data_IF_427685802785
#
_entry.id   IF_427685802785
#
_cell.length_a   1.000
_cell.length_b   1.000
_cell.length_c   1.000
_cell.angle_alpha   90.00
_cell.angle_beta   90.00
_cell.angle_gamma   90.00
#
_symmetry.space_group_name_H-M   'P 1'
#
loop_
_entity.id
_entity.type
_entity.pdbx_description
1 polymer ?
#
# COMPACT_ATOMS: atom_id res chain seq x y z
N UNK A 1 -2.40 -13.97 30.39
CA UNK A 1 -2.83 -14.97 29.41
C UNK A 1 -2.72 -13.49 28.25
N UNK A 2 -3.58 -12.56 28.43
CA UNK A 2 -3.40 -11.67 26.81
C UNK A 2 -1.92 -11.36 26.30
N UNK A 3 -1.38 -10.57 26.89
CA UNK A 3 -0.09 -10.31 27.14
C UNK A 3 1.23 -11.06 27.05
N UNK A 4 0.95 -12.44 27.15
CA UNK A 4 1.98 -13.64 26.46
C UNK A 4 1.58 -14.22 25.58
N UNK A 5 0.54 -14.06 24.94
CA UNK A 5 0.05 -14.04 23.91
C UNK A 5 1.11 -13.11 23.12
N UNK A 6 0.85 -12.18 23.05
CA UNK A 6 1.07 -11.15 21.90
C UNK A 6 2.39 -11.28 22.71
N UNK A 7 3.09 -11.38 23.44
CA UNK A 7 4.76 -11.60 23.36
C UNK A 7 5.45 -12.79 22.21
N UNK A 8 4.33 -13.94 22.25
CA UNK A 8 4.97 -14.90 21.29
C UNK A 8 4.13 -14.64 20.12
N UNK A 9 3.47 -13.76 19.60
CA UNK A 9 3.56 -13.16 18.04
C UNK A 9 4.25 -12.74 18.02
N UNK A 10 5.01 -11.61 18.79
CA UNK A 10 6.15 -11.13 18.16
C UNK A 10 7.39 -11.88 18.89
N UNK A 11 7.18 -12.91 18.48
CA UNK A 11 8.64 -13.64 18.46
C UNK A 11 9.23 -13.47 19.82
N UNK A 12 9.24 -12.69 20.99
CA UNK A 12 9.49 -11.85 21.92
C UNK A 12 9.73 -13.30 23.15
N UNK A 13 10.74 -12.94 23.71
CA UNK A 13 11.01 -13.72 25.11
C UNK A 13 9.89 -13.10 26.10
N UNK A 14 9.55 -14.58 26.85
CA UNK A 14 8.63 -14.54 28.24
C UNK A 14 8.38 -13.14 28.74
N UNK A 15 9.65 -13.11 29.37
CA UNK A 15 9.90 -11.96 30.12
C UNK A 15 9.28 -10.35 29.58
N UNK A 16 9.35 -10.10 27.70
CA UNK A 16 9.00 -9.09 27.47
C UNK A 16 7.21 -9.13 27.96
N UNK A 17 6.46 -10.38 28.07
CA UNK A 17 5.17 -10.07 28.92
C UNK A 17 4.51 -9.36 29.79
N UNK A 18 5.70 -9.68 30.65
CA UNK A 18 5.32 -8.66 32.11
C UNK A 18 5.67 -7.17 31.91
N UNK A 19 6.37 -6.91 31.03
CA UNK A 19 7.05 -5.47 30.70
C UNK A 19 5.97 -5.05 29.89
N UNK A 20 5.27 -5.45 29.07
CA UNK A 20 3.73 -5.21 28.62
C UNK A 20 2.91 -5.06 29.18
N UNK A 21 2.49 -6.03 30.08
CA UNK A 21 2.17 -5.96 31.11
C UNK A 21 2.06 -4.72 32.13
N UNK A 22 2.83 -4.73 32.51
CA UNK A 22 3.50 -3.03 33.32
C UNK A 22 3.28 -2.20 32.35
N UNK A 23 3.46 -1.97 31.37
CA UNK A 23 3.09 -0.83 30.56
C UNK A 23 1.52 -0.30 30.34
N UNK A 24 1.26 -1.66 30.05
CA UNK A 24 -0.65 -1.43 29.88
C UNK A 24 -1.49 -0.52 31.35
N UNK A 25 -1.08 -1.65 31.97
CA UNK A 25 -1.32 -0.79 33.37
C UNK A 25 -0.91 0.66 33.76
N UNK A 26 0.18 1.04 33.61
CA UNK A 26 0.41 2.11 33.75
C UNK A 26 0.21 3.39 32.71
N UNK A 27 -0.72 2.89 31.73
CA UNK A 27 -1.18 3.51 30.38
C UNK A 27 -2.73 3.46 31.11
N UNK A 28 -3.54 2.27 31.87
CA UNK A 28 -4.79 2.56 32.24
C UNK A 28 -4.69 3.07 33.40
N UNK A 29 -3.80 3.75 34.43
CA UNK A 29 -3.62 4.54 35.64
C UNK A 29 -3.74 5.66 35.30
N UNK A 30 -2.69 6.17 33.77
CA UNK A 30 -2.71 7.25 33.53
C UNK A 30 -2.39 7.30 31.91
N UNK A 31 -3.37 7.94 30.84
CA UNK A 31 -3.51 7.92 29.42
C UNK A 31 -2.71 8.76 29.36
N UNK A 32 -2.00 9.75 29.71
CA UNK A 32 -0.80 10.43 28.93
C UNK A 32 0.49 9.50 29.59
N UNK A 33 0.56 8.44 29.94
CA UNK A 33 1.57 7.58 30.66
C UNK A 33 1.98 6.46 28.65
N UNK A 34 2.23 7.40 27.79
CA UNK A 34 2.68 6.58 26.78
C UNK A 34 3.96 6.00 26.60
N UNK A 35 3.94 5.03 26.35
CA UNK A 35 5.62 4.21 26.17
C UNK A 35 6.44 4.92 24.99
N UNK A 36 7.20 5.76 25.45
CA UNK A 36 8.30 7.00 24.88
C UNK A 36 9.17 6.15 24.87
N UNK A 37 9.39 6.02 23.14
CA UNK A 37 10.64 5.45 23.13
C UNK A 37 12.30 6.38 23.11
N UNK A 38 12.97 6.33 24.44
CA UNK A 38 13.83 6.71 24.93
C UNK A 38 15.43 7.06 24.18
N UNK A 39 15.55 5.90 23.58
CA UNK A 39 15.90 5.33 22.43
C UNK A 39 16.23 6.46 21.44
N UNK A 40 15.00 7.26 20.82
CA UNK A 40 15.59 8.06 19.78
C UNK A 40 14.59 7.29 18.79
N UNK A 41 14.86 8.17 17.37
CA UNK A 41 14.35 7.68 16.03
C UNK A 41 15.64 7.30 15.08
N UNK A 42 16.47 6.43 15.62
CA UNK A 42 18.01 5.70 14.83
C UNK A 42 17.86 4.97 14.04
N UNK A 43 16.48 4.31 14.13
CA UNK A 43 16.19 3.19 12.94
C UNK A 43 15.09 3.84 12.19
N UNK A 44 14.62 5.12 11.93
CA UNK A 44 13.50 6.03 11.14
C UNK A 44 14.51 6.25 9.47
N UNK A 45 14.18 5.72 9.22
CA UNK A 45 14.39 6.61 7.27
C UNK A 45 13.86 8.02 7.32
N UNK A 46 14.70 8.85 6.02
CA UNK A 46 13.77 10.10 5.71
C UNK A 46 12.53 9.68 5.12
N UNK A 47 12.69 8.22 4.44
CA UNK A 47 10.92 7.98 3.78
C UNK A 47 10.36 7.19 4.93
N UNK A 48 10.06 6.94 6.22
CA UNK A 48 9.49 6.62 6.85
C UNK A 48 8.69 8.24 7.85
N UNK A 49 9.43 9.14 7.60
CA UNK A 49 9.53 10.37 8.36
C UNK A 49 8.84 11.68 7.47
N UNK A 50 9.17 11.42 6.25
CA UNK A 50 8.08 11.94 4.99
C UNK A 50 7.54 11.16 4.37
N UNK A 51 6.12 11.12 4.30
CA UNK A 51 5.22 9.97 3.50
C UNK A 51 5.19 10.91 2.47
N UNK A 52 5.17 12.19 1.92
CA UNK A 52 4.93 12.83 0.87
C UNK A 52 6.44 12.38 0.22
N UNK A 53 7.29 12.31 0.37
CA UNK A 53 8.63 11.74 -0.13
C UNK A 53 8.40 10.23 -0.63
N UNK A 54 7.61 9.33 0.36
CA UNK A 54 7.64 8.22 -0.22
C UNK A 54 6.76 8.36 -1.66
N UNK A 55 5.55 8.81 -1.53
CA UNK A 55 4.77 8.79 -2.21
C UNK A 55 5.41 9.38 -3.53
N UNK A 56 6.17 10.80 -3.65
CA UNK A 56 6.56 10.95 -4.66
C UNK A 56 7.59 9.70 -5.82
N UNK A 57 8.57 9.12 -4.61
CA UNK A 57 9.12 8.28 -4.77
C UNK A 57 8.37 7.35 -6.35
N UNK A 58 7.40 6.60 -5.16
CA UNK A 58 5.96 5.57 -5.79
C UNK A 58 5.92 6.18 -7.27
N UNK A 59 5.28 7.65 -7.47
CA UNK A 59 4.62 8.12 -8.63
C UNK A 59 5.95 8.16 -9.35
N UNK A 60 6.88 8.25 -9.18
CA UNK A 60 8.13 8.08 -10.42
C UNK A 60 8.81 6.82 -10.66
N UNK A 61 8.51 5.69 -9.64
CA UNK A 61 8.95 4.50 -9.97
C UNK A 61 7.66 3.56 -10.62
N UNK A 62 6.49 4.38 -10.49
CA UNK A 62 5.29 3.32 -11.44
C UNK A 62 5.61 4.49 -12.19
N UNK A 63 5.70 5.60 -13.06
CA UNK A 63 6.26 6.33 -14.23
C UNK A 63 7.31 5.56 -15.35
N UNK A 64 8.38 4.90 -14.06
CA UNK A 64 9.57 4.19 -14.85
C UNK A 64 8.97 2.75 -15.67
N UNK A 65 7.94 1.97 -14.84
CA UNK A 65 7.68 1.48 -15.79
C UNK A 65 7.75 -0.21 -14.87
N UNK A 66 8.05 -1.64 -16.07
CA UNK A 66 8.05 -2.77 -15.63
C UNK A 66 9.47 -3.19 -15.00
N UNK A 67 10.24 -2.56 -15.64
CA UNK A 67 11.96 -2.50 -15.40
C UNK A 67 13.03 -2.14 -14.78
N UNK A 68 11.71 -1.40 -13.30
CA UNK A 68 12.90 -0.25 -12.60
C UNK A 68 13.73 -1.04 -11.61
N UNK A 69 14.76 -0.22 -11.40
CA UNK A 69 15.92 -0.63 -10.77
C UNK A 69 16.27 0.30 -9.64
N UNK A 70 17.06 -0.24 -8.68
CA UNK A 70 17.68 0.71 -7.68
C UNK A 70 18.67 2.04 -7.99
N UNK A 71 18.91 1.69 -8.75
CA UNK A 71 19.60 3.10 -9.71
C UNK A 71 18.96 3.90 -10.54
N UNK A 72 17.61 3.77 -10.85
CA UNK A 72 16.73 4.87 -10.99
C UNK A 72 15.91 5.79 -10.03
N UNK A 73 15.98 5.21 -8.94
CA UNK A 73 16.02 5.73 -7.77
C UNK A 73 16.77 6.60 -6.97
N UNK A 74 18.30 6.47 -7.26
CA UNK A 74 19.24 6.98 -7.04
C UNK A 74 19.16 8.58 -7.86
N UNK A 75 19.40 7.92 -9.10
CA UNK A 75 19.41 9.29 -10.12
C UNK A 75 18.20 10.08 -10.00
N UNK A 76 17.10 9.46 -9.85
CA UNK A 76 15.72 10.35 -9.51
C UNK A 76 16.05 11.32 -8.17
N UNK A 77 16.61 10.62 -7.43
CA UNK A 77 16.91 11.61 -5.73
C UNK A 77 18.11 12.84 -5.88
N UNK A 78 18.92 12.21 -6.93
CA UNK A 78 20.46 12.68 -7.29
C UNK A 78 19.93 14.40 -8.47
N UNK A 79 19.01 14.49 -9.02
CA UNK A 79 18.19 15.31 -9.21
C UNK A 79 17.84 16.66 -8.38
N UNK A 80 18.79 17.93 -8.96
CA UNK A 80 18.54 19.07 -8.29
C UNK A 80 17.38 19.84 -7.57
N UNK A 81 16.44 19.26 -7.99
CA UNK A 81 14.99 19.87 -7.63
C UNK A 81 14.63 19.01 -6.57
N UNK A 82 14.80 17.33 -6.70
CA UNK A 82 14.32 16.75 -5.49
C UNK A 82 15.45 16.68 -4.50
N UNK A 83 16.73 17.22 -4.45
CA UNK A 83 17.73 17.11 -3.63
C UNK A 83 16.91 18.78 -2.90
N UNK A 84 17.02 19.58 -3.46
CA UNK A 84 16.17 20.94 -2.84
C UNK A 84 15.11 20.73 -1.87
N UNK A 85 14.05 19.80 -2.33
CA UNK A 85 12.35 19.60 -1.73
C UNK A 85 13.00 18.45 -0.98
N UNK A 86 13.72 17.27 -0.76
CA UNK A 86 13.69 16.49 -0.01
C UNK A 86 14.45 17.17 1.09
N UNK A 87 15.34 18.20 0.94
CA UNK A 87 17.10 18.61 1.98
C UNK A 87 18.26 17.54 2.10
N UNK A 88 18.00 16.42 0.69
CA UNK A 88 19.30 15.70 0.90
C UNK A 88 20.20 15.84 0.47
N UNK A 89 21.80 16.57 1.52
CA UNK A 89 22.87 16.80 1.01
C UNK A 89 23.47 15.96 0.05
N UNK A 90 23.43 14.01 0.02
CA UNK A 90 24.40 13.63 -0.60
C UNK A 90 23.75 12.77 -1.26
N UNK A 91 24.25 12.11 -2.09
CA UNK A 91 23.47 11.15 -3.21
C UNK A 91 23.46 10.05 -2.26
N UNK A 92 22.62 9.46 -2.15
CA UNK A 92 21.97 8.40 -1.79
C UNK A 92 23.05 7.00 -2.48
N UNK A 93 23.40 5.91 -1.25
CA UNK A 93 23.76 5.30 -1.84
C UNK A 93 23.11 4.17 -2.39
N UNK A 94 23.31 2.94 -3.28
CA UNK A 94 22.64 1.82 -3.95
C UNK A 94 22.04 1.37 -2.45
N UNK A 95 22.57 0.71 -1.93
CA UNK A 95 22.65 -0.37 -1.06
C UNK A 95 21.26 0.48 -0.19
N UNK A 96 21.35 1.95 -0.19
CA UNK A 96 20.24 2.94 0.76
C UNK A 96 18.82 2.82 -0.45
N UNK A 97 19.36 3.17 -1.56
CA UNK A 97 18.32 2.65 -2.62
C UNK A 97 17.38 1.08 -2.75
N UNK A 98 18.21 0.24 -2.21
CA UNK A 98 17.78 -1.04 -2.57
C UNK A 98 16.78 -1.36 -0.90
N UNK A 99 17.28 -1.05 0.10
CA UNK A 99 16.33 -0.55 1.74
C UNK A 99 15.04 0.02 1.09
N UNK A 100 15.28 1.19 0.55
CA UNK A 100 13.87 2.16 0.42
C UNK A 100 12.90 1.33 -0.39
N UNK A 101 13.51 0.90 -1.59
CA UNK A 101 12.35 0.11 -2.58
C UNK A 101 12.01 -1.09 -1.88
N UNK A 102 12.87 -1.85 -0.79
CA UNK A 102 11.84 -2.99 -0.27
C UNK A 102 10.86 -2.24 0.82
N UNK A 103 11.04 -1.58 1.57
CA UNK A 103 10.48 -0.56 2.35
C UNK A 103 9.10 -0.16 1.33
N UNK A 104 9.10 0.44 0.26
CA UNK A 104 7.96 0.75 -0.79
C UNK A 104 6.95 -0.71 -1.24
N UNK A 105 7.95 -2.04 -0.56
CA UNK A 105 7.33 -2.87 -0.95
C UNK A 105 7.54 -3.73 -2.88
N UNK A 106 8.22 -2.80 -2.90
CA UNK A 106 9.03 -3.30 -4.35
C UNK A 106 10.09 -5.00 -4.16
N UNK A 107 9.21 -5.59 -4.85
CA UNK A 107 10.15 -7.08 -4.66
C UNK A 107 10.15 -7.61 -6.54
N UNK A 108 11.07 -7.85 -6.62
CA UNK A 108 12.32 -8.28 -7.65
C UNK A 108 11.90 -9.58 -7.81
N UNK A 109 10.52 -10.11 -8.16
CA UNK A 109 10.37 -11.36 -8.75
C UNK A 109 10.13 -12.17 -9.36
N UNK A 110 10.02 -13.17 -10.42
CA UNK A 110 9.51 -13.21 -11.16
C UNK A 110 7.96 -13.30 -11.25
N UNK A 111 7.21 -12.30 -12.09
CA UNK A 111 6.07 -12.52 -11.96
C UNK A 111 5.25 -13.84 -12.34
N UNK A 112 4.86 -14.46 -11.77
CA UNK A 112 3.87 -15.91 -12.04
C UNK A 112 2.95 -15.23 -12.77
N UNK A 113 3.32 -15.61 -14.49
CA UNK A 113 1.83 -15.23 -15.51
C UNK A 113 1.33 -16.70 -15.84
N UNK A 114 0.37 -16.84 -14.68
CA UNK A 114 -0.09 -18.52 -15.04
C UNK A 114 -1.12 -18.55 -13.69
N UNK A 115 -1.51 -17.79 -12.58
CA UNK A 115 -2.37 -18.56 -11.73
C UNK A 115 -3.98 -17.87 -12.34
N UNK A 116 -4.27 -17.10 -13.09
CA UNK A 116 -5.39 -17.09 -13.87
C UNK A 116 -5.34 -17.29 -15.35
N UNK A 117 -6.26 -18.66 -15.62
CA UNK A 117 -6.95 -19.18 -16.63
C UNK A 117 -7.98 -18.42 -16.81
N UNK A 118 -7.99 -17.67 -17.93
CA UNK A 118 -9.45 -16.71 -17.95
C UNK A 118 -10.65 -17.36 -18.13
N UNK A 119 -10.69 -17.51 -16.53
CA UNK A 119 -11.83 -17.61 -16.19
C UNK A 119 -13.35 -17.43 -16.91
N UNK A 120 -13.29 -16.63 -18.05
CA UNK A 120 -14.28 -16.31 -18.35
C UNK A 120 -14.29 -17.35 -20.23
N UNK A 121 -13.42 -17.91 -19.78
CA UNK A 121 -13.55 -19.02 -21.02
C UNK A 121 -14.41 -20.46 -20.78
N UNK A 122 -14.70 -20.59 -19.31
CA UNK A 122 -15.33 -21.86 -19.39
C UNK A 122 -16.86 -21.53 -19.31
N UNK A 123 -16.76 -22.88 -20.16
CA UNK A 123 -18.48 -22.73 -20.46
C UNK A 123 -19.47 -22.65 -19.61
N UNK A 124 -18.85 -23.01 -18.51
CA UNK A 124 -20.24 -22.78 -17.58
C UNK A 124 -20.28 -21.02 -17.43
N UNK A 125 -19.43 -20.89 -16.94
CA UNK A 125 -19.13 -19.22 -16.49
C UNK A 125 -20.10 -18.78 -17.83
N UNK A 126 -19.20 -18.62 -18.97
CA UNK A 126 -19.96 -18.01 -20.20
C UNK A 126 -21.50 -18.55 -20.25
N UNK A 127 -22.16 -19.92 -20.18
CA UNK A 127 -23.49 -19.82 -19.63
C UNK A 127 -24.44 -19.34 -18.84
N UNK A 128 -23.52 -18.92 -17.79
CA UNK A 128 -24.62 -18.57 -16.59
C UNK A 128 -24.46 -16.49 -17.28
N UNK A 129 -23.18 -16.18 -17.53
CA UNK A 129 -23.26 -14.81 -17.94
C UNK A 129 -24.32 -14.79 -19.29
N UNK A 130 -24.05 -15.84 -20.42
CA UNK A 130 -25.32 -15.16 -20.83
C UNK A 130 -26.89 -15.13 -20.97
N UNK A 131 -26.93 -16.24 -20.39
CA UNK A 131 -28.40 -16.94 -20.07
C UNK A 131 -29.18 -16.16 -19.11
N UNK A 132 -27.79 -15.85 -17.79
CA UNK A 132 -28.87 -15.09 -16.56
C UNK A 132 -28.58 -14.11 -15.78
N UNK A 133 -27.05 -13.48 -16.22
CA UNK A 133 -26.03 -12.27 -15.67
C UNK A 133 -26.83 -11.18 -16.55
N UNK A 134 -26.42 -11.93 -17.71
CA UNK A 134 -26.65 -10.42 -18.91
C UNK A 134 -28.31 -9.95 -19.09
N UNK A 135 -29.22 -10.90 -18.73
CA UNK A 135 -30.65 -10.70 -19.12
C UNK A 135 -31.23 -9.99 -17.74
N UNK A 136 -30.70 -10.61 -16.92
CA UNK A 136 -30.88 -9.59 -15.38
C UNK A 136 -30.48 -8.30 -15.05
N UNK A 137 -29.26 -8.20 -15.61
CA UNK A 137 -28.89 -6.69 -16.02
C UNK A 137 -29.51 -5.90 -16.81
N UNK A 138 -30.13 -6.24 -18.31
CA UNK A 138 -30.84 -5.54 -18.88
C UNK A 138 -32.34 -5.43 -18.25
N UNK A 139 -32.50 -5.96 -17.52
CA UNK A 139 -33.92 -5.59 -16.96
C UNK A 139 -33.51 -4.83 -15.86
N UNK A 140 -32.54 -4.73 -15.07
CA UNK A 140 -32.32 -3.37 -14.48
C UNK A 140 -31.47 -2.00 -14.61
N UNK A 141 -31.11 -2.19 -15.83
CA UNK A 141 -30.30 -1.21 -16.43
C UNK A 141 -31.65 -0.42 -17.01
N UNK A 142 -32.95 -0.40 -17.15
CA UNK A 142 -33.85 0.56 -17.44
C UNK A 142 -33.98 0.91 -16.41
N UNK A 143 -34.21 0.38 -15.01
CA UNK A 143 -34.22 1.47 -13.88
C UNK A 143 -33.10 2.23 -13.25
N UNK A 144 -31.63 1.85 -13.98
CA UNK A 144 -30.84 2.39 -13.46
C UNK A 144 -30.37 3.78 -14.45
N UNK A 145 -29.49 4.85 -13.64
CA UNK A 145 -29.01 6.42 -14.04
C UNK A 145 -28.28 5.87 -15.23
N UNK A 146 -28.67 6.54 -16.27
CA UNK A 146 -27.42 6.36 -17.66
C UNK A 146 -26.72 7.66 -17.26
N UNK A 147 -25.40 7.53 -17.00
CA UNK A 147 -24.64 9.04 -17.41
C UNK A 147 -23.93 8.94 -19.09
N UNK A 148 -24.28 10.02 -19.49
CA UNK A 148 -23.01 10.21 -20.56
C UNK A 148 -21.72 10.33 -20.53
N UNK A 149 -20.62 10.58 -21.51
CA UNK A 149 -19.59 10.48 -21.41
C UNK A 149 -19.28 12.04 -20.69
N UNK A 150 -19.91 13.16 -21.19
CA UNK A 150 -20.16 14.09 -20.36
C UNK A 150 -20.21 14.25 -19.32
N UNK A 151 -20.84 13.47 -18.38
CA UNK A 151 -21.58 13.90 -17.54
C UNK A 151 -23.19 14.51 -17.35
N UNK A 152 -23.54 14.12 -18.65
CA UNK A 152 -24.93 15.44 -18.71
C UNK A 152 -25.82 14.26 -18.66
N UNK A 153 -27.04 14.31 -17.82
CA UNK A 153 -28.24 13.80 -17.70
C UNK A 153 -28.68 13.67 -19.19
N UNK A 154 -28.70 11.89 -19.88
CA UNK A 154 -30.04 12.05 -20.95
C UNK A 154 -31.61 12.07 -20.14
N UNK A 155 -32.75 13.10 -20.61
CA UNK A 155 -33.79 13.54 -20.18
C UNK A 155 -34.17 12.13 -20.02
N UNK A 156 -34.75 12.03 -18.83
CA UNK A 156 -35.46 10.91 -19.07
C UNK A 156 -37.17 11.37 -19.76
N UNK A 157 -37.04 11.09 -20.94
CA UNK A 157 -38.80 11.57 -21.78
C UNK A 157 -39.76 10.66 -20.57
N UNK A 158 -40.26 11.15 -20.43
CA UNK A 158 -41.47 10.75 -19.44
C UNK A 158 -43.03 10.59 -20.02
N UNK A 159 -43.99 9.72 -20.75
CA UNK A 159 -45.27 9.85 -21.29
C UNK A 159 -45.82 10.66 -20.32
#
# INVERSE_FOLDING_TARGET
MASLHTAKALEQKPAHSRVLRERVHAFIADREDLPINIYGTWNESLLDKNEDLAQEIHMHLQATGKYVKAMDLVDFLDTPEMRKWSGITNRISLATAQRWMKKLEYRWTKDPKGQFVDGHERDDVVAYRQEVFLPAWAAIKEKTRNWSCHNIETDRDYP
#
